data_IF_192511966485
#
_entry.id   IF_192511966485
#
_cell.length_a   1.000
_cell.length_b   1.000
_cell.length_c   1.000
_cell.angle_alpha   90.00
_cell.angle_beta   90.00
_cell.angle_gamma   90.00
#
_symmetry.space_group_name_H-M   'P 1'
#
loop_
_entity.id
_entity.type
_entity.pdbx_description
1 polymer ?
#
# COMPACT_ATOMS: atom_id res chain seq x y z
N UNK A 1 10.68 -19.84 -8.34
CA UNK A 1 11.17 -19.01 -7.82
C UNK A 1 12.29 -18.27 -7.01
N UNK A 2 12.45 -17.46 -6.73
CA UNK A 2 14.00 -17.05 -6.08
C UNK A 2 13.70 -15.82 -5.16
N UNK A 3 14.64 -15.76 -4.17
CA UNK A 3 14.27 -14.96 -2.87
C UNK A 3 15.29 -13.70 -3.61
N UNK A 4 16.62 -13.26 -4.27
CA UNK A 4 17.33 -12.23 -4.63
C UNK A 4 16.39 -11.60 -6.22
N UNK A 5 16.10 -12.77 -7.25
CA UNK A 5 15.33 -12.30 -7.99
C UNK A 5 14.38 -12.13 -8.87
N UNK A 6 13.33 -12.39 -7.39
CA UNK A 6 11.91 -11.94 -7.77
C UNK A 6 11.85 -10.18 -7.88
N UNK A 7 10.82 -9.66 -8.57
CA UNK A 7 10.61 -8.19 -8.95
C UNK A 7 10.40 -7.72 -7.55
N UNK A 8 9.80 -7.96 -6.58
CA UNK A 8 10.15 -7.02 -4.96
C UNK A 8 11.75 -6.93 -4.18
N UNK A 9 12.38 -7.98 -4.50
CA UNK A 9 13.51 -7.94 -4.25
C UNK A 9 14.58 -7.31 -5.36
N UNK A 10 14.19 -7.43 -6.54
CA UNK A 10 15.18 -5.97 -7.81
C UNK A 10 14.82 -5.28 -7.19
N UNK A 11 13.27 -4.44 -6.73
CA UNK A 11 12.66 -3.26 -6.86
C UNK A 11 13.15 -2.90 -5.72
N UNK A 12 13.55 -3.40 -4.16
CA UNK A 12 13.77 -3.04 -3.04
C UNK A 12 15.12 -2.87 -3.41
N UNK A 13 16.14 -3.29 -3.64
CA UNK A 13 17.39 -3.53 -4.14
C UNK A 13 18.12 -2.13 -4.83
N UNK A 14 17.17 -1.93 -5.87
CA UNK A 14 17.09 -0.40 -6.20
C UNK A 14 16.86 0.68 -5.74
N UNK A 15 15.90 0.74 -5.17
CA UNK A 15 15.12 1.80 -4.44
C UNK A 15 15.31 1.74 -2.99
N UNK A 16 14.93 0.70 -2.32
CA UNK A 16 15.81 1.02 -0.95
C UNK A 16 16.75 1.68 -0.09
N UNK A 17 17.72 1.79 -1.23
CA UNK A 17 19.04 2.78 -1.12
C UNK A 17 18.84 4.39 -0.80
N UNK A 18 17.63 5.11 -2.11
CA UNK A 18 17.01 6.05 -1.82
C UNK A 18 15.89 6.97 -0.92
N UNK A 19 16.06 6.16 0.42
CA UNK A 19 14.91 5.95 1.81
C UNK A 19 15.50 6.58 2.67
N UNK A 20 15.26 8.22 2.40
CA UNK A 20 15.99 8.55 3.75
C UNK A 20 15.31 9.37 4.88
N UNK A 21 13.89 9.48 4.36
CA UNK A 21 12.49 10.05 5.30
C UNK A 21 11.07 9.42 5.48
N UNK A 22 10.89 9.35 6.44
CA UNK A 22 9.30 8.65 6.91
C UNK A 22 8.46 8.75 5.20
N UNK A 23 8.58 10.02 4.91
CA UNK A 23 7.77 10.18 3.22
C UNK A 23 7.84 9.47 2.02
N UNK A 24 9.26 9.25 2.13
CA UNK A 24 10.16 8.22 1.08
C UNK A 24 9.62 6.91 1.08
N UNK A 25 9.89 6.42 3.04
CA UNK A 25 9.32 4.88 3.15
C UNK A 25 7.82 4.90 2.68
N UNK A 26 6.67 5.67 3.13
CA UNK A 26 5.64 5.66 2.87
C UNK A 26 5.51 5.48 1.12
N UNK A 27 6.46 6.37 -0.06
CA UNK A 27 6.51 6.19 -1.04
C UNK A 27 6.65 4.63 -1.92
N UNK A 28 7.78 4.32 -1.10
CA UNK A 28 8.07 3.15 -1.75
C UNK A 28 7.43 1.52 -1.12
N UNK A 29 6.55 1.89 -0.07
CA UNK A 29 5.57 0.67 0.63
C UNK A 29 4.17 0.93 -0.41
N UNK A 30 3.97 1.92 -0.67
CA UNK A 30 2.79 2.04 -2.17
C UNK A 30 3.33 2.10 -3.32
N UNK A 31 4.54 2.10 -3.38
CA UNK A 31 4.84 2.09 -5.03
C UNK A 31 4.43 0.90 -5.63
N UNK A 32 4.06 1.10 -7.20
CA UNK A 32 3.40 0.27 -7.99
C UNK A 32 3.56 1.06 -9.54
N UNK A 33 4.59 1.01 -10.10
CA UNK A 33 4.58 1.77 -11.35
C UNK A 33 4.28 0.57 -12.77
N UNK A 34 3.48 -0.52 -12.37
CA UNK A 34 3.45 -1.94 -12.85
C UNK A 34 3.96 -1.66 -14.66
N UNK A 35 3.47 -0.52 -15.50
CA UNK A 35 3.55 -0.09 -16.66
C UNK A 35 4.64 0.92 -17.05
N UNK A 36 5.19 0.60 -16.38
CA UNK A 36 6.65 1.59 -16.80
C UNK A 36 7.96 0.94 -15.84
N UNK A 37 7.75 0.37 -14.64
CA UNK A 37 8.73 -0.87 -14.09
C UNK A 37 8.92 -1.68 -15.15
N UNK A 38 10.44 -1.80 -15.84
CA UNK A 38 10.91 -3.00 -16.36
C UNK A 38 10.69 -4.34 -15.33
N UNK A 39 10.80 -3.98 -13.91
CA UNK A 39 11.06 -5.09 -12.99
C UNK A 39 9.75 -5.84 -12.51
N UNK A 40 8.55 -4.98 -12.79
CA UNK A 40 7.40 -5.61 -12.72
C UNK A 40 7.03 -6.46 -14.28
N UNK A 41 7.11 -6.19 -15.33
CA UNK A 41 6.95 -6.98 -16.50
C UNK A 41 5.60 -6.97 -16.98
N UNK A 42 5.41 -5.30 -16.63
CA UNK A 42 4.01 -5.07 -16.83
C UNK A 42 2.54 -5.69 -16.11
N UNK A 43 3.28 -6.28 -14.96
CA UNK A 43 2.07 -7.09 -14.12
C UNK A 43 1.98 -6.39 -12.93
N UNK A 44 0.84 -6.09 -12.55
CA UNK A 44 0.50 -4.79 -11.64
C UNK A 44 0.57 -5.47 -10.04
N UNK A 45 1.18 -6.80 -10.45
CA UNK A 45 0.98 -8.02 -8.84
C UNK A 45 3.14 -7.91 -8.75
N UNK A 46 3.43 -7.48 -9.43
CA UNK A 46 5.09 -7.80 -9.35
C UNK A 46 5.46 -5.92 -8.90
N UNK A 47 4.63 -5.42 -8.14
CA UNK A 47 5.05 -4.04 -7.80
C UNK A 47 5.24 -4.55 -6.20
N UNK A 48 5.73 -3.86 -5.04
CA UNK A 48 5.95 -3.87 -4.30
C UNK A 48 4.36 -3.96 -3.56
N UNK A 49 3.76 -2.81 -3.63
CA UNK A 49 2.47 -2.67 -3.36
C UNK A 49 1.44 -3.40 -4.14
N UNK A 50 1.20 -4.75 -4.30
CA UNK A 50 0.35 -5.18 -5.67
C UNK A 50 -1.29 -4.71 -5.89
N UNK A 51 -1.62 -4.95 -7.39
CA UNK A 51 -2.67 -4.80 -7.48
C UNK A 51 -3.25 -5.59 -7.98
N UNK A 52 -4.26 -7.00 -7.91
CA UNK A 52 -4.90 -8.23 -8.53
C UNK A 52 -5.82 -7.78 -9.34
N UNK A 53 -6.28 -7.09 -9.05
CA UNK A 53 -8.06 -6.01 -9.34
C UNK A 53 -7.40 -5.14 -11.05
N UNK A 54 -6.05 -5.20 -11.22
CA UNK A 54 -5.80 -4.51 -12.45
C UNK A 54 -5.23 -5.42 -13.55
N UNK A 55 -5.31 -6.78 -13.48
CA UNK A 55 -4.92 -8.01 -14.19
C UNK A 55 -5.67 -7.63 -15.21
N UNK A 56 -4.74 -7.57 -17.05
CA UNK A 56 -5.66 -7.78 -17.93
C UNK A 56 -6.42 -8.45 -18.20
N UNK A 57 -6.54 -9.77 -17.84
CA UNK A 57 -7.15 -11.10 -17.51
C UNK A 57 -7.67 -11.63 -16.07
N UNK A 58 -8.95 -11.87 -15.95
CA UNK A 58 -9.44 -12.63 -14.75
C UNK A 58 -8.58 -11.37 -13.84
N UNK A 59 -9.36 -10.25 -13.76
CA UNK A 59 -8.98 -9.42 -12.23
C UNK A 59 -9.78 -10.06 -11.27
N UNK A 60 -8.59 -10.15 -10.06
CA UNK A 60 -8.94 -10.66 -8.48
C UNK A 60 -8.89 -9.53 -7.57
N UNK A 61 -9.56 -9.26 -5.95
CA UNK A 61 -9.43 -8.30 -5.54
C UNK A 61 -8.78 -8.78 -4.55
N UNK A 62 -7.32 -8.84 -4.42
CA UNK A 62 -6.40 -9.46 -3.93
C UNK A 62 -4.65 -8.23 -4.54
N UNK A 63 -4.32 -7.90 -3.05
CA UNK A 63 -3.48 -7.10 -3.31
C UNK A 63 -2.33 -5.94 -1.67
N UNK A 64 -2.34 -5.31 -1.80
CA UNK A 64 -1.43 -3.97 -0.89
C UNK A 64 -2.58 -3.58 -0.36
N UNK A 65 -3.27 -3.77 0.80
CA UNK A 65 -4.38 -3.26 1.10
C UNK A 65 -4.13 -2.05 2.66
N UNK A 66 -2.81 -2.05 2.59
CA UNK A 66 -2.58 -0.88 3.61
C UNK A 66 -0.95 -0.48 3.46
N UNK A 67 -0.65 0.38 4.65
CA UNK A 67 0.75 0.78 4.55
C UNK A 67 0.35 1.17 5.88
N UNK A 68 2.21 1.13 6.62
CA UNK A 68 1.77 1.89 8.61
C UNK A 68 3.30 2.09 7.83
N UNK A 69 4.06 2.92 8.43
CA UNK A 69 5.66 2.90 9.10
C UNK A 69 5.30 4.12 9.70
N UNK A 70 6.34 3.51 10.64
CA UNK A 70 7.18 4.55 11.95
C UNK A 70 8.32 4.58 11.88
N UNK A 71 8.98 5.28 12.78
CA UNK A 71 10.23 6.23 13.07
C UNK A 71 10.86 5.67 14.72
N UNK A 72 11.95 5.89 14.67
CA UNK A 72 12.61 6.11 16.59
C UNK A 72 11.59 7.24 16.89
N UNK A 73 11.20 8.37 16.26
CA UNK A 73 10.59 9.56 16.54
C UNK A 73 9.50 9.29 16.82
N UNK A 74 8.85 8.30 15.98
CA UNK A 74 6.94 8.41 16.44
C UNK A 74 7.09 7.39 17.44
N UNK A 75 8.14 6.51 17.77
CA UNK A 75 7.93 5.51 19.14
C UNK A 75 8.14 6.06 20.41
N UNK A 76 9.32 6.62 20.32
CA UNK A 76 10.07 7.52 21.44
C UNK A 76 9.50 8.36 22.03
N UNK A 77 9.08 9.40 21.00
CA UNK A 77 8.45 10.64 21.80
C UNK A 77 6.77 10.82 21.27
N UNK A 78 6.08 10.25 20.88
CA UNK A 78 5.01 10.16 20.47
C UNK A 78 4.23 8.67 20.92
N UNK A 79 4.29 8.40 22.00
CA UNK A 79 3.87 6.90 22.87
C UNK A 79 3.63 5.62 21.63
N UNK A 80 4.60 5.61 20.73
CA UNK A 80 4.56 4.74 19.61
C UNK A 80 3.28 4.97 18.47
N UNK A 81 3.77 5.94 17.89
CA UNK A 81 2.42 6.20 16.35
C UNK A 81 3.35 5.92 15.51
N UNK A 82 2.40 6.09 14.68
CA UNK A 82 2.43 5.11 13.18
C UNK A 82 1.99 6.23 11.82
N UNK A 83 2.27 6.33 10.69
CA UNK A 83 1.97 6.79 9.51
C UNK A 83 0.76 6.03 8.93
N UNK A 84 -0.32 5.94 8.60
CA UNK A 84 -1.26 4.96 7.96
C UNK A 84 -1.76 4.79 7.11
N UNK A 85 -1.75 4.32 5.65
CA UNK A 85 -3.09 4.32 4.80
C UNK A 85 -3.80 3.10 4.59
N UNK A 86 -4.95 3.11 4.60
CA UNK A 86 -6.01 1.65 4.38
C UNK A 86 -6.45 2.23 2.98
N UNK A 87 -6.05 0.69 2.52
CA UNK A 87 -7.00 0.45 1.09
C UNK A 87 -5.44 0.50 -0.10
N UNK A 88 -6.06 -0.30 -1.06
CA UNK A 88 -5.31 -0.23 -2.41
C UNK A 88 -4.36 0.95 -3.01
N UNK A 89 -3.00 0.74 -3.05
CA UNK A 89 -2.07 1.87 -3.58
C UNK A 89 -3.02 2.42 -4.96
N UNK A 90 -3.20 3.69 -4.84
CA UNK A 90 -3.60 5.01 -5.94
C UNK A 90 -2.47 6.36 -5.93
N UNK A 91 -1.14 5.75 -5.69
CA UNK A 91 -0.16 6.95 -5.83
C UNK A 91 0.09 7.08 -7.47
N UNK A 92 0.01 5.82 -8.33
CA UNK A 92 0.24 5.60 -10.09
C UNK A 92 -0.56 4.63 -10.38
N UNK A 93 -1.58 4.62 -9.52
CA UNK A 93 -2.76 3.73 -9.84
C UNK A 93 -4.02 4.27 -9.70
N UNK A 94 -5.16 3.66 -11.11
CA UNK A 94 -6.38 4.30 -10.30
C UNK A 94 -7.41 3.92 -8.99
N UNK A 95 -7.68 4.93 -8.58
CA UNK A 95 -8.20 4.18 -6.77
C UNK A 95 -9.23 3.11 -7.31
N UNK A 96 -8.59 2.39 -6.00
CA UNK A 96 -9.94 1.04 -6.23
C UNK A 96 -11.09 1.30 -6.19
N UNK A 97 -12.24 0.61 -6.55
CA UNK A 97 -13.45 0.83 -6.22
C UNK A 97 -14.43 -0.58 -6.05
N UNK A 98 -14.77 -1.46 -5.04
CA UNK A 98 -15.54 -2.48 -5.38
C UNK A 98 -16.77 -2.36 -6.22
N UNK A 99 -17.33 -1.79 -7.45
CA UNK A 99 -17.86 -1.40 -8.57
C UNK A 99 -17.29 -2.83 -9.40
N UNK A 100 -15.80 -2.79 -9.27
CA UNK A 100 -15.10 -3.84 -10.04
C UNK A 100 -15.83 -4.98 -10.18
N UNK A 101 -16.19 -5.24 -8.55
CA UNK A 101 -16.52 -6.40 -7.80
C UNK A 101 -17.81 -6.88 -7.66
N UNK A 102 -18.81 -6.52 -8.23
CA UNK A 102 -19.89 -6.33 -7.79
C UNK A 102 -20.60 -7.76 -6.76
N UNK A 103 -20.26 -8.80 -7.23
CA UNK A 103 -20.30 -10.33 -6.63
C UNK A 103 -19.42 -10.52 -5.38
N UNK A 104 -19.02 -9.85 -4.92
CA UNK A 104 -18.25 -10.04 -3.39
C UNK A 104 -18.71 -9.29 -2.23
N UNK A 105 -19.17 -10.45 -1.64
CA UNK A 105 -19.77 -9.27 0.16
C UNK A 105 -18.56 -8.75 0.69
N UNK A 106 -18.92 -7.66 1.18
CA UNK A 106 -18.14 -6.69 1.30
C UNK A 106 -18.60 -5.77 2.83
N UNK A 107 -19.63 -5.99 3.26
CA UNK A 107 -20.37 -5.69 4.53
C UNK A 107 -19.78 -5.01 5.42
N UNK A 108 -19.83 -3.44 5.32
CA UNK A 108 -18.69 -2.71 6.74
C UNK A 108 -17.83 -1.73 6.14
N UNK A 109 -17.43 -2.06 4.11
CA UNK A 109 -16.48 -1.96 4.05
C UNK A 109 -16.97 -0.49 3.20
N UNK A 110 -16.37 0.82 3.01
CA UNK A 110 -16.35 1.79 1.95
C UNK A 110 -16.32 1.44 0.88
N UNK A 111 -17.57 1.91 -0.46
CA UNK A 111 -17.44 1.31 -1.96
C UNK A 111 -16.00 1.92 -2.56
N UNK A 112 -15.22 2.68 -2.29
CA UNK A 112 -14.08 3.40 -2.87
C UNK A 112 -13.10 3.79 -1.48
N UNK A 113 -12.18 3.32 -2.03
CA UNK A 113 -10.87 3.26 -1.52
C UNK A 113 -9.74 4.55 -1.76
N UNK A 114 -10.09 5.65 -1.61
CA UNK A 114 -9.34 6.91 -1.62
C UNK A 114 -9.03 7.88 -0.13
N UNK A 115 -8.04 6.68 0.38
CA UNK A 115 -8.09 7.19 1.78
C UNK A 115 -6.48 8.31 1.70
N UNK A 116 -6.08 9.04 2.59
CA UNK A 116 -4.70 9.70 2.42
C UNK A 116 -3.97 9.01 3.70
N UNK A 117 -2.89 8.94 3.91
CA UNK A 117 -2.06 8.87 4.93
C UNK A 117 -2.37 9.64 6.20
N UNK A 118 -2.81 8.74 7.41
CA UNK A 118 -3.24 9.34 8.45
C UNK A 118 -2.63 8.86 9.62
N UNK A 119 -1.64 10.00 10.59
CA UNK A 119 -1.08 9.62 11.44
C UNK A 119 -2.10 9.22 12.84
N UNK A 120 -1.23 8.10 13.22
CA UNK A 120 -2.15 7.21 14.06
C UNK A 120 -1.53 7.21 15.83
N UNK A 121 -2.31 7.96 17.59
CA UNK A 121 -1.06 7.53 18.10
C UNK A 121 -2.19 6.61 19.08
N UNK A 122 -1.50 6.45 20.17
CA UNK A 122 -2.21 5.68 21.31
C UNK A 122 -3.40 6.74 22.26
N UNK A 123 -3.15 8.33 21.70
CA UNK A 123 -4.01 9.00 22.25
C UNK A 123 -4.73 9.20 21.59
N UNK A 124 -5.01 8.87 20.55
CA UNK A 124 -6.04 9.00 19.41
C UNK A 124 -7.38 7.48 19.39
N UNK A 125 -7.16 6.76 20.70
CA UNK A 125 -8.09 5.67 20.98
C UNK A 125 -9.61 6.36 22.05
N UNK A 126 -9.55 7.55 22.48
CA UNK A 126 -10.85 7.98 23.34
C UNK A 126 -11.92 8.22 22.82
N UNK A 127 -12.05 8.73 21.36
CA UNK A 127 -12.94 8.96 21.38
C UNK A 127 -14.15 8.53 20.11
N UNK A 128 -14.93 7.08 20.51
CA UNK A 128 -15.97 6.13 19.83
C UNK A 128 -16.11 5.34 20.58
N UNK A 129 -16.61 5.92 21.70
CA UNK A 129 -17.56 5.42 22.76
C UNK A 129 -18.85 6.32 23.02
N UNK A 130 -19.87 6.75 22.29
CA UNK A 130 -21.21 7.66 22.85
C UNK A 130 -22.15 6.51 22.11
#
# INVERSE_FOLDING_TARGET
FSYTNCSRARIFKRDAPSVATLYNMQRIMRYNNYKHDPLSSGKASRAISARGDLLDSKPVAVGGIDSKVTSWEFVSKRGGAASVQSGPTHDQQPVFSWKQFPGLVRLGQPEVFDFPFVEVGFDDVEHTAK
#
